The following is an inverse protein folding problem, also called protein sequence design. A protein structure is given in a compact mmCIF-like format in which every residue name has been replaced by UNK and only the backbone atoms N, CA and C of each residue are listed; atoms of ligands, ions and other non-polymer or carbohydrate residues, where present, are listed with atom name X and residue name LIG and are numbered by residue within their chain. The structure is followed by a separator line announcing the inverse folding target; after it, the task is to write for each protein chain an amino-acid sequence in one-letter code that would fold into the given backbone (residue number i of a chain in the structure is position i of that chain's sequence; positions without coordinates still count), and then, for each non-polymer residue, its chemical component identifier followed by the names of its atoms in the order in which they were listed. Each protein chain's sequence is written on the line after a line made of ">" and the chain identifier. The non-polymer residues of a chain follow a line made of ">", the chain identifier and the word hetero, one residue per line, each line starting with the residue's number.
data_IF_877337527667
#
_entry.id   IF_877337527667
#
_cell.length_a   1.000
_cell.length_b   1.000
_cell.length_c   1.000
_cell.angle_alpha   90.00
_cell.angle_beta   90.00
_cell.angle_gamma   90.00
#
_symmetry.space_group_name_H-M   'P 1'
#
loop_
_entity.id
_entity.type
_entity.pdbx_description
1 polymer ?
#
# COMPACT_ATOMS: atom_id res chain seq x y z
N UNK A 1 -49.75 -16.08 -39.17
CA UNK A 1 -49.14 -15.04 -39.14
C UNK A 1 -48.21 -14.63 -37.96
N UNK A 2 -47.59 -14.10 -37.87
CA UNK A 2 -46.86 -13.49 -36.75
C UNK A 2 -46.53 -14.55 -35.08
N UNK A 3 -45.52 -15.14 -34.87
CA UNK A 3 -44.22 -14.39 -34.92
C UNK A 3 -43.82 -13.60 -33.61
N UNK A 4 -43.57 -14.23 -32.44
CA UNK A 4 -42.63 -12.93 -31.53
C UNK A 4 -42.51 -13.08 -30.39
N UNK A 5 -41.37 -14.22 -29.20
CA UNK A 5 -40.35 -14.20 -29.36
C UNK A 5 -40.23 -12.75 -28.00
N UNK A 6 -40.06 -12.90 -26.55
CA UNK A 6 -39.59 -12.00 -25.56
C UNK A 6 -38.41 -12.65 -25.02
N UNK A 7 -37.30 -12.09 -25.23
CA UNK A 7 -36.17 -12.64 -24.85
C UNK A 7 -36.08 -12.72 -23.35
N UNK A 8 -35.35 -14.23 -23.12
CA UNK A 8 -34.08 -14.25 -22.13
C UNK A 8 -33.52 -13.27 -21.87
N UNK A 9 -33.38 -12.09 -20.75
CA UNK A 9 -32.41 -11.48 -20.36
C UNK A 9 -31.45 -12.37 -19.69
N UNK A 10 -30.15 -12.86 -20.03
CA UNK A 10 -29.18 -13.39 -19.96
C UNK A 10 -28.52 -12.38 -19.25
N UNK A 11 -28.45 -12.32 -18.05
CA UNK A 11 -27.92 -11.29 -17.16
C UNK A 11 -26.21 -12.01 -16.93
N UNK A 12 -25.89 -11.15 -17.65
CA UNK A 12 -24.26 -11.06 -18.39
C UNK A 12 -23.58 -10.77 -16.77
N UNK A 13 -23.28 -11.71 -15.89
CA UNK A 13 -22.35 -11.43 -14.68
C UNK A 13 -21.11 -11.34 -15.39
N UNK A 14 -19.95 -10.62 -15.93
CA UNK A 14 -18.74 -9.99 -16.06
C UNK A 14 -17.88 -9.95 -14.95
N UNK A 15 -17.65 -11.01 -14.51
CA UNK A 15 -16.63 -11.49 -13.66
C UNK A 15 -15.35 -10.28 -14.21
N UNK A 16 -14.98 -9.36 -13.76
CA UNK A 16 -13.78 -8.68 -14.03
C UNK A 16 -12.78 -9.28 -13.75
N UNK A 17 -11.86 -10.35 -14.36
CA UNK A 17 -10.45 -10.83 -14.33
C UNK A 17 -9.47 -10.04 -14.73
N UNK A 18 -9.13 -9.25 -12.95
CA UNK A 18 -8.08 -8.51 -13.03
C UNK A 18 -6.69 -8.53 -13.91
N UNK A 19 -7.12 -8.46 -15.17
CA UNK A 19 -6.08 -8.61 -15.93
C UNK A 19 -4.73 -8.15 -15.74
N UNK A 20 -3.63 -8.78 -15.39
CA UNK A 20 -2.52 -8.40 -15.30
C UNK A 20 -1.58 -7.85 -15.85
N UNK A 21 -0.55 -6.77 -15.89
CA UNK A 21 0.38 -5.71 -16.76
C UNK A 21 1.60 -5.78 -16.17
N UNK A 22 2.65 -7.34 -16.85
CA UNK A 22 3.65 -7.16 -16.48
C UNK A 22 4.24 -6.06 -16.53
N UNK A 23 4.23 -5.47 -17.63
CA UNK A 23 5.56 -4.00 -17.80
C UNK A 23 4.97 -3.16 -16.76
N UNK A 24 3.62 -2.50 -16.66
CA UNK A 24 3.94 -2.25 -15.10
C UNK A 24 4.49 -2.45 -13.86
N UNK A 25 3.97 -3.61 -14.03
CA UNK A 25 4.49 -4.58 -12.81
C UNK A 25 6.15 -4.44 -12.62
N UNK A 26 6.93 -4.39 -13.78
CA UNK A 26 8.32 -4.41 -14.15
C UNK A 26 8.49 -3.10 -13.58
N UNK A 27 7.89 -2.03 -14.37
CA UNK A 27 8.24 -0.44 -14.30
C UNK A 27 8.20 -0.24 -12.69
N UNK A 28 7.40 -0.49 -11.92
CA UNK A 28 7.16 -0.27 -10.33
C UNK A 28 7.96 -0.90 -9.67
N UNK A 29 8.43 -1.87 -9.90
CA UNK A 29 9.75 -2.39 -9.53
C UNK A 29 11.38 -2.00 -9.39
N UNK A 30 11.07 -1.42 -10.49
CA UNK A 30 12.44 -0.51 -11.06
C UNK A 30 11.86 0.85 -10.00
N UNK A 31 11.13 1.56 -10.14
CA UNK A 31 10.85 2.95 -9.74
C UNK A 31 11.21 2.56 -7.96
N UNK A 32 11.03 1.76 -7.47
CA UNK A 32 10.87 1.12 -6.00
C UNK A 32 12.31 0.80 -5.85
N UNK A 33 13.37 -0.17 -6.42
CA UNK A 33 14.80 0.00 -6.46
C UNK A 33 15.78 1.51 -6.49
N UNK A 34 14.74 2.39 -7.51
CA UNK A 34 15.75 3.60 -7.44
C UNK A 34 15.00 4.55 -6.38
N UNK A 35 14.07 3.98 -5.57
CA UNK A 35 13.57 5.00 -4.22
C UNK A 35 14.90 5.25 -3.39
N UNK A 36 15.11 4.54 -2.35
CA UNK A 36 16.50 4.65 -1.77
C UNK A 36 17.42 5.62 -2.34
N UNK A 37 17.86 5.32 -3.49
CA UNK A 37 19.05 6.09 -3.84
C UNK A 37 19.17 7.78 -4.21
N UNK A 38 17.66 8.01 -4.19
CA UNK A 38 17.44 9.47 -4.71
C UNK A 38 16.73 9.91 -3.33
N UNK A 39 16.96 10.22 -2.21
CA UNK A 39 16.23 10.79 -1.00
C UNK A 39 16.22 12.04 -1.24
N UNK A 40 15.10 12.24 -1.87
CA UNK A 40 15.00 14.14 -1.63
C UNK A 40 14.48 13.96 0.02
N UNK A 41 14.60 15.65 0.22
CA UNK A 41 14.51 16.12 1.52
C UNK A 41 13.68 15.62 2.32
N UNK A 42 13.06 14.57 2.47
CA UNK A 42 12.25 13.87 3.60
C UNK A 42 12.32 13.13 4.18
N UNK A 43 13.87 12.61 4.47
CA UNK A 43 14.24 11.36 4.95
C UNK A 43 14.19 10.18 5.14
N UNK A 44 14.09 9.37 5.78
CA UNK A 44 13.63 8.08 6.00
C UNK A 44 12.27 7.21 5.49
N UNK A 45 11.42 8.37 6.02
CA UNK A 45 9.83 7.93 6.30
C UNK A 45 9.55 7.89 4.50
N UNK A 46 10.10 9.44 4.33
CA UNK A 46 9.56 9.67 2.77
C UNK A 46 10.36 7.92 2.16
N UNK A 47 11.29 8.07 2.08
CA UNK A 47 12.05 6.47 1.00
C UNK A 47 11.19 5.72 1.01
N UNK A 48 11.02 5.06 2.93
CA UNK A 48 9.85 4.08 3.00
C UNK A 48 8.75 4.21 2.01
N UNK A 49 8.06 5.68 2.09
CA UNK A 49 6.62 5.27 2.12
C UNK A 49 6.70 5.64 0.00
N UNK A 50 7.51 6.12 -0.20
CA UNK A 50 7.76 6.01 -2.02
C UNK A 50 8.07 4.29 -2.50
N UNK A 51 8.90 3.62 -1.39
CA UNK A 51 9.51 2.62 -1.71
C UNK A 51 7.64 1.39 -1.84
N UNK A 52 7.23 1.55 -0.73
CA UNK A 52 6.34 0.82 -0.43
C UNK A 52 4.88 0.87 -1.18
N UNK A 53 5.05 2.17 -1.55
CA UNK A 53 3.97 2.67 -2.62
C UNK A 53 4.18 2.10 -4.56
N UNK A 54 5.35 1.89 -4.70
CA UNK A 54 6.17 1.18 -5.47
C UNK A 54 5.87 -0.53 -5.66
N UNK A 55 5.96 -0.61 -4.22
CA UNK A 55 5.35 -2.27 -4.19
C UNK A 55 4.13 -2.70 -4.88
N UNK A 56 3.42 -2.26 -4.02
CA UNK A 56 1.79 -1.93 -3.85
C UNK A 56 1.72 -1.98 -5.23
N UNK A 57 1.84 -1.21 -6.07
CA UNK A 57 2.04 -0.72 -7.32
C UNK A 57 2.29 -1.86 -8.36
N UNK A 58 3.49 -2.86 -7.63
CA UNK A 58 4.02 -3.80 -8.48
C UNK A 58 2.63 -5.12 -8.23
N UNK A 59 2.40 -5.35 -7.08
CA UNK A 59 1.70 -6.15 -7.14
C UNK A 59 0.34 -6.44 -7.68
N UNK A 60 -0.45 -4.90 -7.33
CA UNK A 60 -1.58 -4.80 -8.01
C UNK A 60 -1.50 -5.11 -9.81
N UNK A 61 -0.85 -4.33 -10.54
CA UNK A 61 -0.37 -4.69 -11.81
C UNK A 61 0.25 -6.15 -12.34
N UNK A 62 0.31 -7.38 -11.51
CA UNK A 62 0.38 -8.38 -11.64
C UNK A 62 0.51 -9.48 -10.64
N UNK A 63 -0.99 -9.44 -10.00
CA UNK A 63 -1.44 -10.25 -8.65
C UNK A 63 -0.97 -11.71 -9.34
N UNK A 64 -0.38 -12.77 -8.32
CA UNK A 64 0.07 -13.79 -8.52
C UNK A 64 -0.60 -14.59 -7.68
N UNK A 65 -1.14 -14.47 -6.14
CA UNK A 65 -2.08 -14.72 -5.17
C UNK A 65 -2.73 -14.01 -4.31
N UNK A 66 -3.96 -14.55 -3.94
CA UNK A 66 -4.94 -13.96 -2.82
C UNK A 66 -4.09 -13.17 -1.51
N UNK A 67 -2.88 -13.64 -1.45
CA UNK A 67 -2.32 -13.48 -0.51
C UNK A 67 -1.00 -11.81 -0.36
N UNK A 68 -1.82 -10.78 -0.75
CA UNK A 68 -1.12 -10.08 -1.29
C UNK A 68 -0.02 -8.78 -0.12
N UNK A 69 -0.13 -9.43 1.00
CA UNK A 69 1.30 -9.33 1.96
C UNK A 69 2.14 -10.08 1.50
N UNK A 70 1.81 -11.07 1.24
CA UNK A 70 2.66 -12.31 1.23
C UNK A 70 3.65 -11.80 -0.30
N UNK A 71 2.97 -11.49 -1.35
CA UNK A 71 3.91 -11.12 -2.46
C UNK A 71 4.43 -10.15 -2.63
N UNK A 72 4.20 -8.34 -1.65
CA UNK A 72 4.42 -7.28 -1.04
C UNK A 72 6.06 -8.00 -0.36
N UNK A 73 5.58 -8.90 0.39
CA UNK A 73 7.08 -9.14 1.16
C UNK A 73 7.70 -9.85 0.16
N UNK A 74 7.57 -11.01 -0.86
CA UNK A 74 8.29 -11.50 -1.90
C UNK A 74 9.27 -10.39 -2.75
N UNK A 75 8.44 -9.18 -3.16
CA UNK A 75 8.86 -8.59 -4.44
C UNK A 75 10.19 -7.34 -3.46
N UNK A 76 9.92 -7.21 -1.80
CA UNK A 76 10.72 -6.81 -1.27
C UNK A 76 12.18 -7.48 -0.51
N UNK A 77 11.94 -8.72 -0.72
CA UNK A 77 13.03 -9.30 -0.94
C UNK A 77 13.43 -9.38 -1.95
N UNK A 78 13.31 -9.56 -3.67
CA UNK A 78 13.66 -9.18 -4.95
C UNK A 78 14.31 -8.21 -4.48
N UNK A 79 14.25 -7.35 -4.45
CA UNK A 79 14.74 -5.80 -4.31
C UNK A 79 16.18 -5.57 -3.49
N UNK A 80 15.61 -6.37 -2.28
CA UNK A 80 17.34 -6.68 -1.77
C UNK A 80 18.26 -7.64 -2.48
N UNK A 81 18.06 -7.96 -3.63
CA UNK A 81 18.91 -8.43 -4.68
C UNK A 81 19.45 -7.46 -5.60
N UNK A 82 18.88 -6.39 -5.50
CA UNK A 82 18.76 -5.53 -7.16
C UNK A 82 20.48 -4.84 -6.30
N UNK A 83 20.88 -4.42 -7.47
CA UNK A 83 21.96 -3.46 -7.41
C UNK A 83 21.41 -1.80 -6.87
N UNK A 84 21.81 -1.37 -5.82
CA UNK A 84 21.08 -0.24 -5.57
C UNK A 84 21.52 0.92 -6.80
N UNK A 85 20.71 1.73 -7.47
CA UNK A 85 20.49 2.58 -8.60
C UNK A 85 21.77 4.05 -7.84
N UNK A 86 22.35 4.13 -8.91
CA UNK A 86 23.21 5.63 -8.88
C UNK A 86 22.54 7.03 -8.92
N UNK A 87 22.71 7.60 -8.02
CA UNK A 87 21.92 9.15 -8.14
C UNK A 87 21.58 9.65 -9.49
N UNK A 88 22.31 9.16 -10.44
CA UNK A 88 22.55 9.59 -12.22
C UNK A 88 21.03 8.81 -12.32
N UNK A 89 21.19 7.34 -12.36
CA UNK A 89 20.33 6.45 -12.76
C UNK A 89 18.93 6.89 -12.33
N UNK A 90 18.97 7.22 -11.20
CA UNK A 90 17.58 7.45 -9.95
C UNK A 90 17.02 8.54 -10.33
N UNK A 91 18.12 9.61 -10.44
CA UNK A 91 17.53 10.74 -11.04
C UNK A 91 17.22 11.22 -12.82
N UNK A 92 17.50 10.11 -13.78
CA UNK A 92 16.99 9.94 -15.25
C UNK A 92 15.46 9.19 -14.66
N UNK A 93 15.79 8.48 -13.95
CA UNK A 93 14.15 7.52 -13.83
C UNK A 93 12.94 8.27 -13.62
N UNK A 94 13.38 9.24 -12.10
CA UNK A 94 12.54 9.26 -11.56
C UNK A 94 11.37 10.07 -12.29
N UNK A 95 11.51 11.01 -13.74
CA UNK A 95 10.58 11.79 -14.42
C UNK A 95 9.41 10.76 -14.79
N UNK A 96 9.59 9.64 -15.19
CA UNK A 96 8.74 8.49 -15.75
C UNK A 96 7.98 7.82 -14.66
N UNK A 97 9.04 7.61 -13.58
CA UNK A 97 7.97 6.66 -12.32
C UNK A 97 6.68 8.15 -11.93
N UNK A 98 7.51 9.42 -11.67
CA UNK A 98 6.65 10.19 -11.69
C UNK A 98 5.24 10.44 -12.35
N UNK A 99 5.21 10.44 -13.68
CA UNK A 99 4.24 10.75 -14.62
C UNK A 99 3.62 9.22 -14.62
N UNK A 100 3.76 7.92 -14.32
CA UNK A 100 3.18 6.91 -14.13
C UNK A 100 2.52 6.50 -12.82
N UNK A 101 3.13 7.04 -11.59
CA UNK A 101 2.79 6.96 -10.30
C UNK A 101 2.79 7.96 -9.74
N UNK A 102 2.14 9.19 -10.10
CA UNK A 102 1.75 10.44 -9.31
C UNK A 102 1.15 10.47 -7.70
N UNK A 103 0.81 9.60 -7.17
CA UNK A 103 0.31 9.81 -5.86
C UNK A 103 2.09 9.05 -5.02
N UNK A 104 2.93 8.29 -5.52
CA UNK A 104 3.78 7.67 -4.65
C UNK A 104 4.69 9.06 -3.92
N UNK A 105 4.67 10.21 -5.02
CA UNK A 105 5.37 11.56 -3.82
C UNK A 105 4.22 12.63 -3.34
N UNK A 106 3.19 12.10 -3.29
CA UNK A 106 1.61 13.17 -2.88
C UNK A 106 2.06 13.63 -1.64
N UNK A 107 1.98 14.54 -1.35
CA UNK A 107 2.30 15.12 0.37
C UNK A 107 1.37 15.82 0.91
N UNK A 108 0.04 16.29 -0.15
CA UNK A 108 -1.03 17.02 0.44
C UNK A 108 -1.69 15.99 1.30
N UNK A 109 -2.63 16.23 2.37
CA UNK A 109 -3.67 15.54 3.06
C UNK A 109 -4.48 14.60 2.16
N UNK A 110 -4.62 13.63 2.80
CA UNK A 110 -6.07 12.41 2.37
C UNK A 110 -7.11 12.28 2.95
N UNK A 111 -7.94 11.93 2.28
CA UNK A 111 -9.04 11.26 3.66
C UNK A 111 -9.41 9.90 3.44
N UNK A 112 -9.52 9.27 5.06
CA UNK A 112 -9.75 7.77 4.81
C UNK A 112 -10.95 7.76 4.39
N UNK A 113 -11.14 6.12 3.96
CA UNK A 113 -12.62 4.98 3.72
C UNK A 113 -13.38 5.78 5.58
N UNK A 114 -14.41 5.90 4.58
CA UNK A 114 -15.94 6.46 5.32
C UNK A 114 -16.26 4.57 6.40
N UNK A 115 -15.66 3.48 5.69
CA UNK A 115 -15.86 2.39 5.98
C UNK A 115 -15.03 2.03 7.09
N UNK A 116 -15.79 1.85 8.38
CA UNK A 116 -15.10 1.38 9.58
C UNK A 116 -14.27 0.29 9.46
N UNK A 117 -13.99 -0.55 8.82
CA UNK A 117 -13.55 -1.81 8.78
C UNK A 117 -12.31 -1.52 8.03
N UNK A 118 -12.47 -1.19 6.65
CA UNK A 118 -11.61 -0.76 5.66
C UNK A 118 -10.92 -0.03 6.36
N UNK A 119 -11.24 1.04 6.44
CA UNK A 119 -10.17 2.27 7.58
C UNK A 119 -9.41 1.52 8.71
N UNK A 120 -9.41 0.87 9.69
CA UNK A 120 -8.92 0.06 10.55
C UNK A 120 -8.18 -0.63 10.02
N UNK A 121 -8.32 -1.54 8.82
CA UNK A 121 -7.68 -2.21 7.95
C UNK A 121 -6.27 -2.07 7.55
N UNK A 122 -6.67 -0.70 6.61
CA UNK A 122 -5.86 0.37 6.19
C UNK A 122 -5.11 0.48 6.72
N UNK A 123 -5.74 1.45 8.38
CA UNK A 123 -4.85 2.03 9.28
C UNK A 123 -3.74 0.89 9.85
N UNK A 124 -3.69 -0.37 9.70
CA UNK A 124 -3.45 -1.61 10.36
C UNK A 124 -1.98 -1.65 9.58
N UNK A 125 -2.13 -1.85 8.09
CA UNK A 125 -1.55 -2.28 7.03
C UNK A 125 -0.29 -1.14 7.34
N UNK A 126 -0.91 -0.03 6.58
CA UNK A 126 0.01 1.19 6.10
C UNK A 126 0.87 1.81 7.98
N UNK A 127 0.53 1.99 8.87
CA UNK A 127 1.35 2.35 10.04
C UNK A 127 2.42 1.33 10.59
N UNK A 128 1.93 -0.54 10.22
CA UNK A 128 3.20 -1.48 10.32
C UNK A 128 3.64 -1.02 9.42
N UNK A 129 4.01 -0.67 8.22
CA UNK A 129 4.70 -1.03 6.92
C UNK A 129 5.62 0.72 7.14
N UNK A 130 5.12 1.50 7.86
CA UNK A 130 5.64 2.65 7.96
C UNK A 130 6.27 3.04 9.36
N UNK A 131 5.99 2.19 10.17
CA UNK A 131 7.02 2.13 12.09
C UNK A 131 8.51 1.86 11.18
N UNK A 132 9.05 0.74 10.56
CA UNK A 132 10.64 0.50 10.56
C UNK A 132 11.52 2.14 9.78
N UNK A 133 10.57 2.69 9.11
CA UNK A 133 10.95 4.31 8.59
C UNK A 133 11.09 5.16 9.78
N UNK A 134 10.11 5.12 10.86
CA UNK A 134 10.09 5.99 12.10
C UNK A 134 11.10 5.55 13.02
N UNK A 135 11.26 4.54 12.88
CA UNK A 135 12.23 3.85 14.02
C UNK A 135 13.62 4.51 13.26
N UNK A 136 14.14 4.09 12.01
CA UNK A 136 14.87 3.92 11.52
C UNK A 136 15.07 5.68 11.44
N UNK A 137 14.39 6.71 11.27
CA UNK A 137 14.21 8.40 11.29
C UNK A 137 15.48 8.83 12.28
N UNK A 138 16.14 9.67 12.36
CA UNK A 138 17.37 10.01 12.64
C UNK A 138 16.55 12.03 12.87
N UNK A 139 16.41 11.95 11.82
CA UNK A 139 15.75 13.75 11.87
C UNK A 139 15.24 14.44 13.01
N UNK A 140 15.32 15.77 13.30
CA UNK A 140 14.35 16.30 14.42
C UNK A 140 13.09 16.24 13.47
N UNK A 141 12.65 16.53 12.25
CA UNK A 141 11.84 17.41 11.79
C UNK A 141 11.30 15.93 11.07
N UNK A 142 10.19 14.97 12.13
CA UNK A 142 9.72 14.01 11.71
C UNK A 142 8.39 14.01 11.03
N UNK A 143 7.23 13.45 10.10
CA UNK A 143 6.31 13.81 9.92
C UNK A 143 5.27 12.73 10.98
N UNK A 144 5.95 12.42 11.66
CA UNK A 144 5.24 11.59 12.81
C UNK A 144 6.16 10.50 13.61
N UNK A 145 6.30 10.15 14.84
CA UNK A 145 7.01 9.15 15.68
C UNK A 145 6.44 8.39 15.78
N UNK A 146 7.61 7.31 16.18
CA UNK A 146 7.24 5.73 16.65
C UNK A 146 5.98 5.49 17.43
N UNK A 147 6.01 6.59 18.55
CA UNK A 147 4.61 6.39 19.68
C UNK A 147 3.38 7.02 18.86
N UNK A 148 3.26 7.50 17.77
CA UNK A 148 2.29 8.11 17.32
C UNK A 148 1.70 6.48 16.18
N UNK A 149 2.31 6.21 15.72
CA UNK A 149 2.13 4.80 15.14
C UNK A 149 1.66 3.53 16.43
N UNK A 150 2.22 3.66 17.00
CA UNK A 150 2.34 2.52 17.78
C UNK A 150 1.00 2.41 18.74
N UNK A 151 0.79 3.96 18.96
CA UNK A 151 -0.69 4.28 19.03
C UNK A 151 -1.89 4.04 18.45
N UNK A 152 -1.84 4.17 17.50
CA UNK A 152 -2.48 3.79 15.77
C UNK A 152 -3.15 2.61 16.11
N UNK A 153 -1.51 1.52 16.05
CA UNK A 153 -1.41 -0.08 15.94
C UNK A 153 -2.01 -1.17 16.54
N UNK A 154 -2.16 0.11 18.19
CA UNK A 154 -3.15 -0.77 19.48
C UNK A 154 -4.34 -0.32 19.49
N UNK A 155 -4.79 1.26 18.78
CA UNK A 155 -6.33 1.40 19.27
C UNK A 155 -6.81 0.45 17.73
N UNK A 156 -6.48 0.46 16.83
CA UNK A 156 -6.67 -0.42 15.35
C UNK A 156 -7.02 -2.02 15.73
N UNK A 157 -5.54 -2.37 16.52
CA UNK A 157 -5.96 -3.69 16.93
C UNK A 157 -6.89 -4.30 18.38
N UNK A 158 -6.98 -3.28 19.21
CA UNK A 158 -8.56 -3.69 19.77
C UNK A 158 -9.26 -3.84 19.21
N UNK A 159 -9.68 -2.77 18.12
CA UNK A 159 -11.27 -2.68 17.40
C UNK A 159 -11.19 -4.25 16.62
N UNK A 160 -10.18 -4.57 15.98
CA UNK A 160 -10.37 -5.62 14.96
C UNK A 160 -10.25 -7.03 15.80
N UNK A 161 -9.87 -7.16 17.21
CA UNK A 161 -9.57 -8.09 18.07
C UNK A 161 -11.10 -9.14 17.84
N UNK A 162 -12.48 -8.59 18.22
CA UNK A 162 -13.56 -8.95 18.09
C UNK A 162 -13.93 -9.48 16.75
N UNK A 163 -13.51 -9.10 16.05
CA UNK A 163 -13.82 -10.19 14.60
C UNK A 163 -12.24 -11.10 14.51
N UNK A 164 -11.40 -10.84 14.42
CA UNK A 164 -10.19 -11.37 14.24
C UNK A 164 -9.40 -11.63 15.67
N UNK A 165 -9.52 -12.47 16.35
CA UNK A 165 -8.90 -12.56 17.83
C UNK A 165 -7.57 -13.60 17.33
N UNK A 166 -6.87 -12.50 18.61
CA UNK A 166 -5.19 -13.06 18.15
C UNK A 166 -4.78 -14.63 18.60
N UNK A 167 -5.43 -15.20 19.14
CA UNK A 167 -5.99 -16.65 19.65
C UNK A 167 -6.12 -17.43 18.70
N UNK A 168 -7.06 -17.12 17.74
CA UNK A 168 -7.52 -17.83 16.23
C UNK A 168 -6.67 -18.14 15.48
N UNK A 169 -5.93 -18.64 14.72
CA UNK A 169 -5.02 -18.78 13.87
C UNK A 169 -5.63 -18.29 12.52
N UNK A 170 -7.30 -18.76 11.98
CA UNK A 170 -7.73 -18.63 10.74
C UNK A 170 -8.27 -17.33 10.70
N UNK A 171 -8.63 -16.47 11.41
CA UNK A 171 -8.86 -15.71 11.89
C UNK A 171 -7.67 -14.32 11.57
N UNK A 172 -6.22 -14.75 12.19
CA UNK A 172 -5.30 -13.87 11.83
C UNK A 172 -4.18 -14.23 10.13
N UNK A 173 -4.81 -15.50 10.30
CA UNK A 173 -4.39 -15.18 8.63
C UNK A 173 -5.61 -14.63 7.68
N UNK A 174 -6.97 -14.41 7.55
CA UNK A 174 -7.74 -13.98 7.21
C UNK A 174 -7.65 -12.26 7.26
N UNK A 175 -7.23 -12.04 8.42
CA UNK A 175 -6.95 -10.89 8.98
C UNK A 175 -5.80 -10.22 7.63
N UNK A 176 -4.68 -10.99 7.82
CA UNK A 176 -3.63 -10.95 7.22
C UNK A 176 -3.65 -10.11 5.56
N UNK A 177 -4.69 -11.07 4.69
CA UNK A 177 -5.53 -11.23 3.43
C UNK A 177 -5.54 -9.94 3.67
N UNK A 178 -6.88 -9.33 4.33
CA UNK A 178 -7.92 -8.48 4.42
C UNK A 178 -6.85 -7.37 4.33
N UNK A 179 -6.08 -6.90 5.39
CA UNK A 179 -4.99 -5.69 5.15
C UNK A 179 -4.13 -6.01 4.34
N UNK A 180 -3.40 -6.93 3.42
CA UNK A 180 -2.81 -6.82 2.13
C UNK A 180 -3.71 -6.27 1.07
N UNK A 181 -5.09 -6.24 0.90
CA UNK A 181 -5.98 -5.50 -0.03
C UNK A 181 -6.17 -4.12 0.49
N UNK A 182 -6.28 -4.21 1.64
CA UNK A 182 -6.61 -2.60 2.23
C UNK A 182 -5.27 -1.71 1.83
N UNK A 183 -3.89 -2.48 2.23
CA UNK A 183 -2.99 -1.68 1.93
C UNK A 183 -2.64 -1.46 0.25
N UNK A 184 -3.24 -2.30 -0.06
CA UNK A 184 -2.92 -2.30 -1.70
C UNK A 184 -3.93 -1.14 -2.37
N UNK A 185 -5.09 -1.14 -1.59
CA UNK A 185 -5.96 0.27 -2.09
C UNK A 185 -5.94 1.40 -1.71
N UNK A 186 -4.81 1.46 -0.67
CA UNK A 186 -4.25 2.61 0.16
C UNK A 186 -3.32 3.26 -0.93
N UNK A 187 -2.59 2.65 -1.84
CA UNK A 187 -2.32 3.60 -3.12
C UNK A 187 -2.82 4.07 -4.10
N UNK A 188 -4.51 4.09 -4.05
CA UNK A 188 -5.09 5.12 -4.75
C UNK A 188 -5.55 6.43 -4.01
N UNK A 189 -5.51 6.24 -2.58
CA UNK A 189 -5.55 7.36 -1.78
C UNK A 189 -4.50 8.45 -1.59
N UNK A 190 -3.03 7.66 -1.52
CA UNK A 190 -2.15 8.59 -1.37
C UNK A 190 -0.76 7.83 -0.76
N UNK A 191 0.08 7.93 -0.86
CA UNK A 191 1.29 7.43 -0.58
C UNK A 191 1.42 6.72 1.53
N UNK A 192 2.34 5.91 1.51
CA UNK A 192 1.94 5.57 3.00
C UNK A 192 2.10 6.34 4.04
N UNK A 193 3.09 7.33 3.66
CA UNK A 193 3.14 8.46 4.42
C UNK A 193 2.01 9.36 4.58
N UNK A 194 1.81 9.72 4.31
CA UNK A 194 0.04 10.68 3.88
C UNK A 194 -0.93 10.36 4.58
N UNK A 195 -1.22 8.66 4.50
CA UNK A 195 -1.64 7.97 4.86
C UNK A 195 -2.20 7.48 6.12
N UNK A 196 -0.49 7.18 6.54
CA UNK A 196 -0.17 6.83 7.86
C UNK A 196 -0.65 8.75 8.63
N UNK A 197 -0.25 8.93 8.24
CA UNK A 197 -0.30 11.08 9.29
C UNK A 197 -2.14 11.25 9.48
N UNK A 198 -3.18 10.72 8.39
CA UNK A 198 -4.41 10.64 8.27
C UNK A 198 -4.86 9.53 9.08
N UNK A 199 -4.01 8.41 9.44
CA UNK A 199 -4.67 7.28 10.49
C UNK A 199 -4.66 8.22 12.01
N UNK A 200 -3.67 8.86 12.16
CA UNK A 200 -2.83 9.30 13.31
C UNK A 200 -3.78 10.55 13.60
N UNK A 201 -4.40 11.25 12.88
CA UNK A 201 -5.06 12.70 13.60
C UNK A 201 -6.53 11.43 13.26
N UNK A 202 -7.12 10.25 12.94
CA UNK A 202 -8.14 9.76 13.04
C UNK A 202 -8.46 8.93 14.81
N UNK A 203 -6.85 8.83 15.36
CA UNK A 203 -6.52 8.00 16.35
C UNK A 203 -6.18 8.81 17.58
N UNK A 204 -5.41 10.24 17.16
CA UNK A 204 -4.78 10.81 18.53
C UNK A 204 -6.29 11.67 19.24
N UNK A 205 -7.29 11.53 19.40
CA UNK A 205 -8.57 11.40 20.87
C UNK A 205 -8.50 10.72 21.24
#
# INVERSE_FOLDING_TARGET
>A
MSILLAALMLASTSSATATSDPDLSLLARKCAAASPAFPREGGKIQGMSELLYYVAAAVKADPQTDAPMDEMQSVMAELQQYRPATLAEARAMIPACDARFPLARRTDSVTLPADADLRDKMCLGVSAMMLPGAMAEDTVAKPFTVSDLQQVLSAVAARLNPRYPRTDASAQEQLKIEVGHALLESTETGNGMVVAQACIAAYSE
#
